data_IF_068489217709
#
_entry.id   IF_068489217709
#
_cell.length_a   1.000
_cell.length_b   1.000
_cell.length_c   1.000
_cell.angle_alpha   90.00
_cell.angle_beta   90.00
_cell.angle_gamma   90.00
#
_symmetry.space_group_name_H-M   'P 1'
#
loop_
_entity.id
_entity.type
_entity.pdbx_description
1 polymer ?
#
# COMPACT_ATOMS: atom_id res chain seq x y z
N UNK A 1 -19.50 -7.43 -23.74
CA UNK A 1 -18.95 -6.20 -24.18
C UNK A 1 -18.05 -5.58 -23.63
N UNK A 2 -16.88 -5.16 -24.30
CA UNK A 2 -15.77 -4.53 -23.49
C UNK A 2 -15.73 -3.30 -23.32
N UNK A 3 -15.99 -3.07 -22.42
CA UNK A 3 -15.93 -1.24 -21.69
C UNK A 3 -14.52 -0.69 -21.77
N UNK A 4 -14.15 -0.38 -22.96
CA UNK A 4 -12.96 -0.08 -23.67
C UNK A 4 -12.15 1.43 -22.85
N UNK A 5 -12.83 2.34 -22.36
CA UNK A 5 -12.74 3.26 -21.78
C UNK A 5 -12.24 3.09 -19.86
N UNK A 6 -12.79 1.94 -19.56
CA UNK A 6 -12.26 1.30 -18.23
C UNK A 6 -11.18 0.56 -18.48
N UNK A 7 -11.21 -0.09 -19.63
CA UNK A 7 -9.62 -0.70 -19.69
C UNK A 7 -8.69 0.06 -19.95
N UNK A 8 -8.52 1.48 -20.42
CA UNK A 8 -7.78 2.54 -20.21
C UNK A 8 -7.43 2.98 -18.90
N UNK A 9 -8.30 3.08 -18.33
CA UNK A 9 -8.21 3.79 -17.14
C UNK A 9 -7.28 2.79 -16.62
N UNK A 10 -7.53 1.64 -16.41
CA UNK A 10 -7.10 0.58 -15.91
C UNK A 10 -5.54 0.39 -16.48
N UNK A 11 -5.12 0.27 -17.87
CA UNK A 11 -3.50 0.44 -18.06
C UNK A 11 -3.18 1.46 -17.61
N UNK A 12 -3.94 2.59 -17.88
CA UNK A 12 -3.04 3.83 -17.30
C UNK A 12 -2.36 3.89 -15.93
N UNK A 13 -3.46 3.30 -14.89
CA UNK A 13 -2.96 3.38 -13.56
C UNK A 13 -1.75 2.29 -13.39
N UNK A 14 -1.46 1.25 -14.37
CA UNK A 14 -0.03 0.61 -14.25
C UNK A 14 0.98 1.76 -14.61
N UNK A 15 1.02 2.38 -14.91
CA UNK A 15 2.10 3.45 -15.62
C UNK A 15 2.25 4.38 -14.52
N UNK A 16 1.20 5.06 -14.00
CA UNK A 16 1.25 6.22 -13.36
C UNK A 16 1.48 6.02 -11.98
N UNK A 17 0.77 4.50 -11.29
CA UNK A 17 0.98 4.16 -10.27
C UNK A 17 2.93 4.05 -9.56
N UNK A 18 3.38 3.18 -10.84
CA UNK A 18 4.75 2.77 -9.80
C UNK A 18 5.72 4.27 -9.72
N UNK A 19 5.13 5.01 -10.83
CA UNK A 19 5.91 6.36 -11.07
C UNK A 19 5.91 7.24 -9.82
N UNK A 20 4.23 7.43 -9.76
CA UNK A 20 4.03 8.38 -8.39
C UNK A 20 4.38 7.78 -6.87
N UNK A 21 4.46 6.18 -6.73
CA UNK A 21 4.99 5.64 -5.57
C UNK A 21 6.73 5.94 -5.82
N UNK A 22 7.69 5.51 -6.82
CA UNK A 22 8.60 6.13 -7.03
C UNK A 22 8.94 7.69 -6.48
N UNK A 23 8.51 8.58 -6.84
CA UNK A 23 8.77 10.18 -6.38
C UNK A 23 8.13 9.79 -5.21
N UNK A 24 7.11 9.69 -4.65
CA UNK A 24 6.82 10.11 -3.25
C UNK A 24 8.11 9.45 -2.38
N UNK A 25 7.80 8.19 -2.68
CA UNK A 25 9.10 7.81 -1.70
C UNK A 25 10.80 7.88 -1.87
N UNK A 26 10.66 8.16 -2.81
CA UNK A 26 12.09 9.21 -2.89
C UNK A 26 12.46 10.12 -2.25
N UNK A 27 11.11 11.38 -2.24
CA UNK A 27 11.30 12.31 -1.58
C UNK A 27 11.07 12.19 0.05
N UNK A 28 10.17 11.38 0.35
CA UNK A 28 10.43 10.68 1.55
C UNK A 28 11.50 10.20 2.11
N UNK A 29 12.42 9.79 1.60
CA UNK A 29 13.82 8.93 1.87
C UNK A 29 14.91 10.14 2.16
N UNK A 30 14.79 11.17 0.91
CA UNK A 30 15.61 12.14 0.52
C UNK A 30 15.23 13.25 1.77
N UNK A 31 14.34 13.36 1.82
CA UNK A 31 13.76 14.10 3.35
C UNK A 31 14.01 13.82 4.65
N UNK A 32 13.90 12.12 4.78
CA UNK A 32 15.13 11.45 6.37
C UNK A 32 16.17 11.44 6.44
N UNK A 33 17.04 11.86 5.13
CA UNK A 33 18.37 11.63 5.15
C UNK A 33 18.78 13.00 5.14
N UNK A 34 17.90 14.34 4.19
CA UNK A 34 18.41 15.51 4.88
C UNK A 34 18.43 16.34 6.37
N UNK A 35 17.21 15.84 6.96
CA UNK A 35 16.69 16.26 7.83
C UNK A 35 17.48 15.73 9.30
N UNK A 36 18.05 14.06 8.76
CA UNK A 36 18.31 13.24 10.37
C UNK A 36 19.41 13.08 10.16
N UNK A 37 20.01 12.52 8.67
CA UNK A 37 21.26 11.40 8.57
C UNK A 37 22.47 12.42 8.09
N UNK A 38 21.94 13.42 7.47
CA UNK A 38 23.19 14.78 6.89
C UNK A 38 23.39 15.77 8.01
N UNK A 39 22.56 15.88 9.31
CA UNK A 39 23.04 16.14 10.66
C UNK A 39 24.26 15.87 11.29
N UNK A 40 25.00 16.17 11.76
CA UNK A 40 26.44 16.03 12.41
C UNK A 40 26.14 15.36 13.80
N UNK A 41 24.48 15.10 13.89
CA UNK A 41 24.42 14.67 15.42
C UNK A 41 22.82 13.69 15.25
N UNK A 42 22.61 12.51 14.50
CA UNK A 42 21.99 12.07 13.65
C UNK A 42 20.70 11.57 15.04
N UNK A 43 21.30 11.29 16.03
CA UNK A 43 20.28 11.17 17.60
C UNK A 43 19.60 12.11 17.68
N UNK A 44 19.91 13.48 17.90
CA UNK A 44 19.56 14.52 18.36
C UNK A 44 18.63 15.13 17.06
N UNK A 45 18.29 14.78 15.80
CA UNK A 45 17.83 15.30 14.63
C UNK A 45 16.74 14.34 14.64
N UNK A 46 16.75 13.15 15.05
CA UNK A 46 15.47 12.26 15.21
C UNK A 46 15.23 12.76 16.37
N UNK A 47 15.49 12.79 17.61
CA UNK A 47 14.09 13.57 18.56
C UNK A 47 13.71 14.67 18.02
N UNK A 48 14.39 15.69 17.46
CA UNK A 48 13.75 17.03 17.22
C UNK A 48 12.62 16.76 15.76
N UNK A 49 13.11 16.03 14.84
CA UNK A 49 11.91 16.01 13.54
C UNK A 49 11.65 14.21 13.74
N UNK A 50 11.99 13.20 14.67
CA UNK A 50 11.20 12.53 14.59
C UNK A 50 9.85 12.54 15.05
N UNK A 51 9.58 13.40 15.86
CA UNK A 51 8.09 13.65 15.71
C UNK A 51 6.89 14.04 15.00
N UNK A 52 7.70 14.96 14.00
CA UNK A 52 6.84 15.34 12.50
C UNK A 52 6.67 14.02 12.04
N UNK A 53 7.44 13.13 11.74
CA UNK A 53 7.64 11.85 10.88
C UNK A 53 6.23 11.08 11.70
N UNK A 54 6.25 10.82 12.99
CA UNK A 54 5.09 10.82 13.72
C UNK A 54 3.79 10.97 13.36
N UNK A 55 3.64 12.35 13.88
CA UNK A 55 2.69 13.23 12.95
C UNK A 55 1.83 12.76 11.56
N UNK A 56 2.69 12.76 10.79
CA UNK A 56 2.40 12.78 9.20
C UNK A 56 2.06 11.32 9.13
N UNK A 57 2.78 10.36 9.81
CA UNK A 57 2.00 8.73 9.58
C UNK A 57 0.48 8.69 10.00
N UNK A 58 0.58 9.49 11.33
CA UNK A 58 -0.67 9.00 12.01
C UNK A 58 -1.80 9.66 11.21
N UNK A 59 -1.52 10.81 10.50
CA UNK A 59 -1.91 11.94 9.44
C UNK A 59 -2.55 11.06 8.16
N UNK A 60 -2.05 10.68 7.85
CA UNK A 60 -2.17 9.80 6.51
C UNK A 60 -2.84 8.70 6.86
N UNK A 61 -2.77 7.63 8.15
CA UNK A 61 -3.69 6.50 8.44
C UNK A 61 -4.91 6.78 8.35
N UNK A 62 -5.33 8.28 9.19
CA UNK A 62 -6.88 9.03 10.00
C UNK A 62 -7.31 9.20 8.52
N UNK A 63 -6.88 9.76 7.70
CA UNK A 63 -7.28 10.56 6.73
C UNK A 63 -7.86 9.27 5.66
N UNK A 64 -6.68 8.15 5.36
CA UNK A 64 -6.86 7.20 4.53
C UNK A 64 -8.05 6.63 4.77
N UNK A 65 -7.78 5.99 6.25
CA UNK A 65 -9.04 5.08 7.06
C UNK A 65 -10.37 5.64 6.75
N UNK A 66 -10.46 7.05 7.23
CA UNK A 66 -11.93 7.70 7.09
C UNK A 66 -12.23 8.05 5.83
N UNK A 67 -11.26 8.30 5.04
CA UNK A 67 -11.71 8.68 3.56
C UNK A 67 -12.07 7.54 3.09
N UNK A 68 -11.69 6.29 2.56
CA UNK A 68 -11.74 4.65 1.86
C UNK A 68 -12.52 4.17 2.77
N UNK A 69 -12.77 3.41 4.12
CA UNK A 69 -13.83 2.97 4.75
C UNK A 69 -14.99 3.42 4.90
N UNK A 70 -15.76 2.65 4.54
CA UNK A 70 -17.28 2.57 5.29
C UNK A 70 -17.64 3.15 6.54
N UNK A 71 -16.80 2.99 7.38
CA UNK A 71 -16.22 3.87 8.72
C UNK A 71 -16.40 5.15 8.63
N UNK A 72 -15.75 5.63 7.77
CA UNK A 72 -15.85 7.28 7.60
C UNK A 72 -17.56 7.30 7.48
N UNK A 73 -17.91 7.24 6.44
CA UNK A 73 -19.20 7.77 5.82
C UNK A 73 -20.38 7.14 7.25
N UNK A 74 -19.89 6.78 8.44
CA UNK A 74 -20.54 6.07 9.33
C UNK A 74 -20.90 7.42 10.19
N UNK A 75 -19.67 8.05 10.62
CA UNK A 75 -19.37 9.15 11.74
C UNK A 75 -18.85 10.11 11.34
N UNK A 76 -18.54 10.70 9.82
CA UNK A 76 -18.54 11.94 8.83
C UNK A 76 -19.32 11.93 8.17
N UNK A 77 -19.73 13.27 7.78
CA UNK A 77 -20.60 14.16 6.61
C UNK A 77 -20.16 14.16 5.29
N UNK A 78 -18.94 15.23 5.62
CA UNK A 78 -17.76 16.01 5.04
C UNK A 78 -16.53 15.54 5.19
N UNK A 79 -15.58 15.68 3.98
CA UNK A 79 -14.49 15.76 4.29
C UNK A 79 -13.76 16.80 5.22
N UNK A 80 -14.45 17.73 5.52
CA UNK A 80 -13.59 18.81 5.78
C UNK A 80 -13.38 18.28 7.70
N UNK A 81 -14.45 17.56 8.01
CA UNK A 81 -14.47 16.95 9.01
C UNK A 81 -13.07 16.30 9.27
N UNK A 82 -13.13 15.21 8.54
CA UNK A 82 -12.06 14.24 8.54
C UNK A 82 -10.76 14.79 8.26
N UNK A 83 -10.66 15.74 7.80
CA UNK A 83 -9.21 16.39 7.41
C UNK A 83 -8.95 17.03 9.10
N UNK A 84 -9.97 17.63 9.27
CA UNK A 84 -9.57 18.41 11.03
C UNK A 84 -9.15 17.76 11.53
N UNK A 85 -10.43 16.63 11.83
CA UNK A 85 -9.85 15.56 12.63
C UNK A 85 -8.23 14.70 12.34
N UNK A 86 -7.99 14.48 11.24
CA UNK A 86 -6.55 13.85 10.96
C UNK A 86 -5.90 15.33 11.42
N UNK A 87 -5.80 16.33 11.04
CA UNK A 87 -4.81 17.27 11.42
C UNK A 87 -4.61 17.47 12.85
N UNK A 88 -5.85 17.48 14.16
CA UNK A 88 -5.89 17.18 15.57
C UNK A 88 -5.46 16.16 15.73
N UNK A 89 -5.62 14.84 15.47
CA UNK A 89 -4.98 13.58 15.27
C UNK A 89 -2.96 13.63 15.33
N UNK A 90 -2.80 14.55 14.34
CA UNK A 90 -1.22 15.33 13.84
C UNK A 90 -0.60 15.80 14.74
N UNK A 91 -1.17 16.71 15.19
CA UNK A 91 -0.96 17.49 16.06
C UNK A 91 -0.61 16.81 17.23
N UNK A 92 -1.68 15.95 18.18
CA UNK A 92 -1.72 15.20 19.38
C UNK A 92 -0.76 14.24 19.26
N UNK A 93 -0.92 13.38 18.29
CA UNK A 93 0.64 12.28 17.78
C UNK A 93 2.54 12.82 17.63
N UNK A 94 2.55 14.22 17.43
CA UNK A 94 3.01 14.64 17.15
C UNK A 94 4.49 15.01 18.57
N UNK A 95 2.61 16.01 19.11
CA UNK A 95 3.04 16.09 20.90
C UNK A 95 3.11 15.30 21.40
N UNK A 96 2.92 13.70 21.31
CA UNK A 96 3.15 12.37 22.20
C UNK A 96 4.76 12.27 21.97
N UNK A 97 4.53 12.17 20.20
CA UNK A 97 6.02 11.87 19.73
C UNK A 97 7.40 12.16 20.44
N UNK A 98 7.73 13.67 20.43
CA UNK A 98 8.56 14.54 21.32
C UNK A 98 8.89 13.42 22.73
N UNK A 99 7.58 13.31 23.47
CA UNK A 99 7.54 12.65 24.86
C UNK A 99 8.51 11.65 24.48
N UNK A 100 8.03 10.33 23.82
CA UNK A 100 8.33 9.23 23.29
C UNK A 100 9.46 8.65 22.61
N UNK A 101 9.94 10.00 22.11
CA UNK A 101 10.84 9.94 21.56
C UNK A 101 12.09 10.34 22.11
N UNK A 102 11.79 11.61 23.35
CA UNK A 102 12.54 11.76 24.17
C UNK A 102 12.77 10.85 25.12
N UNK A 103 12.22 10.33 25.90
CA UNK A 103 12.42 9.09 26.80
C UNK A 103 13.05 7.84 26.59
N UNK A 104 12.81 7.68 24.66
CA UNK A 104 13.81 6.22 24.29
C UNK A 104 15.65 6.39 24.91
N UNK A 105 16.11 5.90 25.29
CA UNK A 105 17.72 5.74 25.49
C UNK A 105 18.38 5.28 24.42
N UNK A 106 18.21 6.04 23.48
CA UNK A 106 18.87 5.74 21.98
C UNK A 106 20.33 5.80 22.15
N UNK A 107 20.69 4.71 22.20
CA UNK A 107 22.28 4.23 21.35
C UNK A 107 22.73 6.02 20.28
N UNK A 108 23.97 5.68 20.26
CA UNK A 108 25.02 6.72 19.33
C UNK A 108 24.64 6.49 18.05
N UNK A 109 24.18 8.21 17.49
CA UNK A 109 23.98 7.83 15.72
C UNK A 109 23.04 7.13 15.08
N UNK A 110 23.28 6.42 14.01
CA UNK A 110 22.24 6.10 12.96
C UNK A 110 21.19 4.69 13.55
N UNK A 111 22.11 3.99 14.37
CA UNK A 111 20.93 2.79 15.16
C UNK A 111 19.65 3.33 15.94
N UNK A 112 19.77 4.78 16.57
CA UNK A 112 18.91 4.95 17.30
C UNK A 112 17.85 5.75 15.97
N UNK A 113 18.08 6.48 15.30
CA UNK A 113 17.04 6.78 13.82
C UNK A 113 16.54 5.34 13.34
N UNK A 114 17.50 4.19 13.20
CA UNK A 114 16.77 3.10 12.82
C UNK A 114 15.79 2.53 13.64
N UNK A 115 16.05 2.72 14.95
CA UNK A 115 15.22 2.11 15.82
C UNK A 115 13.92 2.63 15.95
N UNK A 116 13.72 4.16 16.32
CA UNK A 116 12.73 4.73 15.65
C UNK A 116 11.62 4.28 14.77
N UNK A 117 12.32 4.22 13.43
CA UNK A 117 12.00 4.06 12.07
C UNK A 117 11.24 2.41 12.08
N UNK A 118 11.65 1.87 13.28
CA UNK A 118 11.46 0.07 13.18
C UNK A 118 10.29 0.21 13.97
N UNK A 119 9.97 1.20 14.60
CA UNK A 119 8.38 1.15 15.28
C UNK A 119 7.63 1.88 14.66
N UNK A 120 7.62 2.46 14.02
CA UNK A 120 6.76 3.64 12.95
C UNK A 120 6.42 2.66 11.80
N UNK A 121 7.19 1.91 11.34
CA UNK A 121 7.22 0.71 9.94
C UNK A 121 6.23 0.09 10.57
N UNK A 122 6.17 -0.79 11.76
CA UNK A 122 5.09 -1.80 11.98
C UNK A 122 3.69 -0.91 11.65
N UNK A 123 4.21 0.10 12.23
CA UNK A 123 2.27 0.68 12.56
C UNK A 123 2.22 1.47 10.99
N UNK A 124 2.55 1.54 9.78
CA UNK A 124 2.41 1.82 8.88
C UNK A 124 2.12 0.61 7.81
N UNK A 125 3.08 -0.26 8.02
CA UNK A 125 3.21 -1.97 7.23
C UNK A 125 1.73 -2.71 7.80
N UNK A 126 1.17 -2.40 8.83
CA UNK A 126 -0.19 -2.47 9.46
C UNK A 126 -1.43 -1.80 8.33
N UNK A 127 -0.94 -0.77 8.55
CA UNK A 127 -1.88 0.08 7.51
C UNK A 127 -1.98 0.38 6.26
N UNK A 128 -1.00 -0.26 5.63
CA UNK A 128 -0.35 -0.70 4.29
C UNK A 128 -1.46 -2.21 4.01
N UNK A 129 -1.46 -3.12 4.51
CA UNK A 129 -2.06 -4.31 4.88
C UNK A 129 -3.38 -4.18 4.84
N UNK A 130 -3.67 -3.68 5.65
CA UNK A 130 -5.15 -3.10 5.70
C UNK A 130 -5.89 -2.46 4.47
N UNK A 131 -5.10 -1.78 4.34
CA UNK A 131 -5.53 -0.88 2.72
C UNK A 131 -5.52 -1.81 1.92
N UNK A 132 -4.31 -2.91 1.33
CA UNK A 132 -4.06 -3.66 -0.16
C UNK A 132 -5.41 -4.57 0.62
N UNK A 133 -5.69 -5.22 1.46
CA UNK A 133 -6.89 -6.53 1.63
C UNK A 133 -8.33 -5.67 1.30
N UNK A 134 -8.18 -4.48 2.09
CA UNK A 134 -9.28 -3.70 1.29
C UNK A 134 -9.72 -3.33 -0.16
N UNK A 135 -8.62 -3.30 -0.90
CA UNK A 135 -8.73 -3.17 -2.40
C UNK A 135 -9.02 -4.52 -3.45
N UNK A 136 -7.86 -5.64 -2.86
CA UNK A 136 -7.42 -6.61 -3.72
C UNK A 136 -8.76 -7.88 -3.17
N UNK A 137 -9.19 -7.60 -2.16
CA UNK A 137 -10.06 -8.48 -1.80
C UNK A 137 -11.52 -8.93 -2.55
N UNK A 138 -12.02 -7.87 -3.56
CA UNK A 138 -12.59 -7.72 -4.59
C UNK A 138 -12.25 -8.42 -5.99
N UNK A 139 -10.60 -8.33 -6.30
CA UNK A 139 -10.53 -9.07 -7.42
C UNK A 139 -10.74 -10.67 -7.44
N UNK A 140 -11.10 -11.16 -6.30
CA UNK A 140 -11.10 -12.46 -6.27
C UNK A 140 -12.77 -12.97 -5.77
N UNK A 141 -13.89 -11.57 -4.79
CA UNK A 141 -15.04 -11.82 -4.52
C UNK A 141 -15.46 -11.38 -5.39
N UNK A 142 -15.60 -10.21 -6.30
CA UNK A 142 -16.41 -9.36 -6.74
C UNK A 142 -17.12 -10.82 -8.20
N UNK A 143 -15.99 -11.46 -8.75
CA UNK A 143 -16.31 -12.76 -9.78
C UNK A 143 -17.46 -13.60 -8.90
N UNK A 144 -17.14 -13.77 -8.29
CA UNK A 144 -17.79 -14.72 -7.04
C UNK A 144 -19.05 -14.10 -6.64
N UNK A 145 -19.09 -13.19 -6.20
CA UNK A 145 -20.58 -12.67 -5.46
C UNK A 145 -21.27 -12.80 -6.88
N UNK A 146 -21.08 -12.12 -8.50
CA UNK A 146 -21.91 -12.31 -9.39
C UNK A 146 -22.57 -13.50 -9.82
N UNK A 147 -21.95 -15.05 -9.86
CA UNK A 147 -21.82 -16.06 -9.90
C UNK A 147 -22.68 -16.58 -8.80
N UNK A 148 -22.59 -16.24 -7.36
CA UNK A 148 -23.46 -16.87 -6.68
C UNK A 148 -24.95 -16.18 -6.58
N UNK A 149 -24.72 -14.64 -6.69
CA UNK A 149 -25.93 -13.76 -6.52
C UNK A 149 -26.93 -14.35 -7.75
N UNK A 150 -26.39 -14.47 -9.11
CA UNK A 150 -26.99 -15.02 -10.25
C UNK A 150 -27.84 -16.47 -9.94
N UNK A 151 -26.67 -17.20 -9.52
CA UNK A 151 -26.96 -18.69 -9.42
C UNK A 151 -27.86 -19.03 -7.97
N UNK A 152 -28.36 -18.21 -7.23
CA UNK A 152 -28.69 -18.26 -6.13
C UNK A 152 -30.23 -17.02 -6.01
N UNK A 153 -30.37 -16.63 -7.27
CA UNK A 153 -31.12 -15.28 -7.30
C UNK A 153 -32.99 -15.87 -7.53
N UNK A 154 -33.44 -17.48 -7.34
CA UNK A 154 -34.63 -17.64 -6.90
C UNK A 154 -34.91 -18.39 -5.50
N UNK A 155 -33.67 -17.70 -4.62
CA UNK A 155 -33.93 -17.58 -3.14
C UNK A 155 -33.28 -17.07 -2.32
N UNK A 156 -34.43 -17.09 -1.38
CA UNK A 156 -34.54 -16.31 -0.36
C UNK A 156 -33.08 -15.82 0.66
N UNK A 157 -32.12 -16.69 0.16
CA UNK A 157 -30.90 -16.81 0.83
C UNK A 157 -29.48 -15.22 0.58
N UNK A 158 -30.26 -14.78 -0.62
CA UNK A 158 -29.24 -13.39 -0.91
C UNK A 158 -29.91 -12.52 -0.33
N UNK A 159 -29.56 -12.40 1.18
CA UNK A 159 -29.94 -11.13 2.72
C UNK A 159 -28.41 -9.96 2.81
N UNK A 160 -28.93 -9.61 3.04
CA UNK A 160 -28.25 -8.08 3.57
C UNK A 160 -26.91 -8.54 4.04
N UNK A 161 -26.83 -9.52 4.81
CA UNK A 161 -25.47 -9.89 5.24
C UNK A 161 -24.86 -10.99 4.26
N UNK A 162 -25.08 -11.17 3.16
CA UNK A 162 -24.57 -12.57 2.51
C UNK A 162 -22.97 -11.60 1.78
N UNK A 163 -22.77 -10.71 1.55
CA UNK A 163 -21.96 -9.93 1.35
C UNK A 163 -20.59 -9.86 2.54
N UNK A 164 -21.22 -9.80 3.03
CA UNK A 164 -19.91 -9.52 4.35
C UNK A 164 -19.06 -11.28 4.37
N UNK A 165 -19.67 -12.62 4.16
CA UNK A 165 -19.22 -13.64 4.64
C UNK A 165 -18.47 -14.14 3.09
N UNK A 166 -18.82 -13.58 2.36
CA UNK A 166 -17.95 -13.23 0.96
C UNK A 166 -16.80 -12.72 0.94
N UNK A 167 -16.88 -11.52 2.06
CA UNK A 167 -15.82 -10.65 2.06
C UNK A 167 -15.08 -11.43 3.04
N UNK A 168 -15.40 -11.82 4.37
CA UNK A 168 -14.48 -12.78 4.95
C UNK A 168 -14.18 -13.63 4.23
N UNK A 169 -14.56 -14.64 3.45
CA UNK A 169 -14.36 -15.75 2.50
C UNK A 169 -12.64 -15.38 2.36
N UNK A 170 -12.46 -14.22 1.11
CA UNK A 170 -11.57 -13.61 0.51
C UNK A 170 -10.72 -13.00 1.57
N UNK A 171 -11.01 -12.31 2.72
CA UNK A 171 -9.89 -11.58 3.70
C UNK A 171 -9.43 -13.30 4.48
N UNK A 172 -9.57 -14.25 4.19
CA UNK A 172 -9.41 -15.46 4.82
C UNK A 172 -8.54 -16.24 3.75
N UNK A 173 -8.79 -15.89 2.51
CA UNK A 173 -8.12 -16.22 1.57
C UNK A 173 -6.63 -15.88 1.23
N UNK A 174 -6.70 -14.77 1.17
CA UNK A 174 -5.75 -13.87 1.23
C UNK A 174 -4.59 -14.01 2.50
N UNK A 175 -4.64 -14.14 3.64
CA UNK A 175 -4.39 -14.57 4.92
C UNK A 175 -3.62 -16.02 4.50
N UNK A 176 -4.34 -16.80 4.43
CA UNK A 176 -3.97 -18.03 3.75
C UNK A 176 -2.71 -17.93 2.60
N UNK A 177 -2.93 -17.25 1.67
CA UNK A 177 -2.27 -16.89 0.49
C UNK A 177 -0.66 -16.93 0.83
N UNK A 178 -0.80 -15.59 1.81
CA UNK A 178 0.17 -14.74 2.82
C UNK A 178 1.08 -15.85 3.08
N UNK A 179 0.07 -16.41 4.41
CA UNK A 179 1.27 -17.58 5.38
C UNK A 179 2.11 -19.04 4.15
N UNK A 180 1.09 -19.20 3.20
CA UNK A 180 1.83 -19.95 2.70
C UNK A 180 2.62 -20.08 1.39
N UNK A 181 2.70 -18.95 0.95
CA UNK A 181 3.35 -18.85 -0.13
C UNK A 181 4.07 -17.33 -0.63
N UNK A 182 3.29 -16.46 0.27
CA UNK A 182 3.40 -15.11 -0.10
C UNK A 182 5.13 -14.46 0.53
N UNK A 183 5.84 -15.39 1.43
CA UNK A 183 7.46 -15.43 1.36
C UNK A 183 8.56 -15.22 0.75
N UNK A 184 8.17 -15.58 -0.44
CA UNK A 184 9.24 -15.72 -1.86
C UNK A 184 8.93 -14.02 -2.31
N UNK A 185 7.35 -13.44 -2.34
CA UNK A 185 7.74 -12.07 -3.06
C UNK A 185 7.64 -11.36 -1.62
N UNK A 186 7.75 -11.08 -0.73
CA UNK A 186 8.27 -10.86 0.35
C UNK A 186 9.61 -10.57 0.60
N UNK A 187 10.28 -11.92 0.03
CA UNK A 187 11.92 -11.68 0.16
C UNK A 187 12.53 -10.83 -1.29
N UNK A 188 11.65 -11.21 -2.01
CA UNK A 188 11.85 -10.24 -3.71
C UNK A 188 11.88 -8.69 -3.46
N UNK A 189 11.00 -8.06 -3.00
CA UNK A 189 10.65 -6.85 -2.36
C UNK A 189 11.72 -6.31 -1.26
N UNK A 190 11.90 -7.38 -0.32
CA UNK A 190 12.12 -6.95 1.17
C UNK A 190 14.15 -6.83 0.86
N UNK A 191 14.98 -7.49 0.00
CA UNK A 191 16.29 -7.78 -0.22
C UNK A 191 16.82 -8.13 -1.50
N UNK A 192 15.83 -8.50 -2.57
CA UNK A 192 16.65 -8.19 -3.90
C UNK A 192 16.80 -7.35 -5.01
N UNK A 193 15.41 -6.33 -4.74
CA UNK A 193 15.30 -5.24 -5.66
C UNK A 193 16.28 -4.06 -5.03
N UNK A 194 16.63 -4.12 -3.64
CA UNK A 194 17.51 -3.31 -2.94
C UNK A 194 17.21 -3.02 -1.42
N UNK A 195 18.08 -3.23 -0.93
CA UNK A 195 18.47 -3.42 0.41
C UNK A 195 17.59 -2.85 1.20
N UNK A 196 16.33 -2.92 2.02
CA UNK A 196 15.22 -2.13 2.75
C UNK A 196 16.08 -2.13 4.68
N UNK A 197 16.80 -1.36 4.94
CA UNK A 197 16.29 -0.94 5.99
C UNK A 197 15.15 -0.13 6.71
N UNK A 198 15.01 0.04 8.30
CA UNK A 198 13.71 0.32 8.69
C UNK A 198 13.25 1.90 8.24
N UNK A 199 13.76 2.53 7.83
CA UNK A 199 13.81 4.18 7.19
C UNK A 199 13.35 3.85 6.14
N UNK A 200 14.13 3.05 5.18
CA UNK A 200 13.50 2.71 3.65
C UNK A 200 12.63 2.17 3.38
N UNK A 201 11.63 1.00 4.05
CA UNK A 201 10.43 0.17 4.36
C UNK A 201 9.64 1.38 4.95
N UNK A 202 9.65 1.90 6.33
CA UNK A 202 8.60 3.46 5.49
C UNK A 202 8.44 3.88 5.32
N UNK A 203 9.57 4.62 4.49
CA UNK A 203 9.51 5.30 3.29
C UNK A 203 9.05 4.70 1.97
N UNK A 204 8.86 3.67 1.93
CA UNK A 204 8.51 2.71 0.72
C UNK A 204 6.72 2.66 1.57
N UNK A 205 6.20 2.16 2.66
CA UNK A 205 5.15 2.41 3.35
C UNK A 205 4.11 3.01 3.14
N UNK A 206 4.90 4.47 3.61
CA UNK A 206 4.70 5.67 3.57
C UNK A 206 4.25 6.68 2.24
N UNK A 207 5.02 6.14 1.11
CA UNK A 207 4.84 6.58 -0.37
C UNK A 207 3.96 6.15 -0.81
N UNK A 208 4.00 4.47 -0.71
CA UNK A 208 2.78 3.55 -1.24
C UNK A 208 1.13 4.17 -0.47
N UNK A 209 1.18 4.43 1.00
CA UNK A 209 0.03 4.71 1.24
C UNK A 209 -0.32 6.06 0.74
N UNK A 210 0.26 7.10 0.46
CA UNK A 210 0.48 8.84 0.47
C UNK A 210 -0.04 8.39 -1.36
N UNK A 211 0.60 7.96 -2.34
CA UNK A 211 0.12 7.64 -3.06
C UNK A 211 -1.32 7.03 -3.77
N UNK A 212 -1.52 6.25 -3.04
CA UNK A 212 -3.04 4.66 -2.56
C UNK A 212 -4.03 6.31 -2.62
N UNK A 213 -4.05 7.24 -1.25
CA UNK A 213 -4.69 7.81 -0.67
C UNK A 213 -4.59 8.97 -2.03
N UNK A 214 -4.00 10.07 -2.32
CA UNK A 214 -3.95 10.77 -3.52
C UNK A 214 -4.95 10.37 -4.66
N UNK A 215 -4.36 9.58 -4.91
CA UNK A 215 -5.13 8.64 -6.38
C UNK A 215 -6.38 8.27 -6.25
N UNK A 216 -6.94 8.16 -5.48
CA UNK A 216 -8.19 7.45 -5.18
C UNK A 216 -9.21 8.82 -4.67
N UNK A 217 -8.51 9.69 -4.14
CA UNK A 217 -9.17 11.29 -4.17
C UNK A 217 -9.62 11.96 -5.70
N UNK A 218 -8.55 11.45 -6.52
CA UNK A 218 -8.43 12.48 -7.70
C UNK A 218 -9.53 11.65 -8.12
N UNK A 219 -9.74 9.75 -8.00
CA UNK A 219 -10.68 9.47 -9.16
C UNK A 219 -9.58 8.90 -10.06
N UNK A 220 -8.58 8.47 -9.82
CA UNK A 220 -7.56 8.13 -10.48
C UNK A 220 -7.31 6.45 -10.43
N UNK A 221 -7.81 5.63 -11.50
CA UNK A 221 -7.14 4.08 -11.03
C UNK A 221 -5.88 4.02 -10.85
N UNK A 222 -5.21 3.11 -9.23
CA UNK A 222 -4.43 3.00 -9.28
C UNK A 222 -3.98 1.64 -8.99
N UNK A 223 -2.83 0.96 -9.20
CA UNK A 223 -2.67 -0.43 -8.51
C UNK A 223 -1.64 -0.40 -7.62
N UNK A 224 -2.00 -0.77 -6.04
CA UNK A 224 -1.06 -0.71 -5.36
C UNK A 224 0.03 -1.93 -5.24
N UNK A 225 -0.11 -3.29 -5.58
CA UNK A 225 1.51 -3.57 -6.09
C UNK A 225 1.77 -3.01 -7.15
N UNK A 226 2.12 -2.13 -7.98
CA UNK A 226 2.26 -1.75 -8.78
C UNK A 226 3.41 -0.80 -8.22
N UNK A 227 2.14 0.73 -7.37
CA UNK A 227 3.13 1.48 -6.40
C UNK A 227 3.99 0.82 -5.17
N UNK A 228 3.98 0.06 -4.70
CA UNK A 228 4.62 -0.72 -3.43
C UNK A 228 6.18 -0.91 -4.37
N UNK A 229 5.87 -1.25 -5.72
CA UNK A 229 7.47 -2.02 -6.40
C UNK A 229 7.58 -0.87 -7.14
N UNK A 230 7.18 0.23 -7.50
CA UNK A 230 7.83 2.19 -7.57
C UNK A 230 8.31 2.48 -6.69
N UNK A 231 7.38 2.78 -5.54
CA UNK A 231 8.05 2.93 -4.39
C UNK A 231 9.49 2.65 -3.70
N UNK A 232 9.37 0.95 -3.44
CA UNK A 232 10.92 0.52 -3.44
C UNK A 232 12.01 0.67 -4.59
N UNK A 233 12.04 0.88 -5.52
CA UNK A 233 12.47 1.35 -6.73
C UNK A 233 13.21 2.90 -6.21
N UNK A 234 12.01 3.46 -5.97
CA UNK A 234 12.22 5.30 -5.29
C UNK A 234 13.39 5.64 -4.79
N UNK A 235 13.20 4.62 -3.36
CA UNK A 235 14.03 4.49 -2.16
C UNK A 235 15.43 3.95 -2.57
N UNK A 236 15.66 3.18 -3.50
CA UNK A 236 16.84 2.05 -3.75
C UNK A 236 17.26 3.48 -4.68
N UNK A 237 16.57 4.41 -5.70
CA UNK A 237 17.28 5.39 -6.96
C UNK A 237 17.98 6.74 -5.76
N UNK A 238 16.98 6.72 -4.68
CA UNK A 238 17.46 8.04 -3.71
C UNK A 238 19.00 7.94 -2.82
N UNK A 239 19.38 6.19 -3.21
CA UNK A 239 21.11 5.57 -2.68
C UNK A 239 22.36 6.09 -3.86
N UNK A 240 21.55 6.14 -5.23
CA UNK A 240 21.62 6.11 -6.95
C UNK A 240 21.44 4.88 -7.60
N UNK A 241 21.99 4.66 -8.58
CA UNK A 241 21.17 3.98 -9.46
C UNK A 241 21.64 2.29 -9.00
N UNK A 242 22.82 2.29 -8.87
CA UNK A 242 23.90 1.35 -8.42
C UNK A 242 23.15 0.92 -7.41
N UNK A 243 22.45 1.11 -6.23
CA UNK A 243 21.65 0.36 -4.88
C UNK A 243 20.12 -0.31 -5.78
N UNK A 244 20.36 -0.27 -6.97
CA UNK A 244 19.01 -0.99 -7.90
C UNK A 244 19.31 -2.34 -8.77
N UNK A 245 18.93 -2.89 -8.45
CA UNK A 245 19.30 -4.27 -9.02
C UNK A 245 18.19 -4.07 -10.18
N UNK A 246 19.03 -3.55 -11.55
CA UNK A 246 18.22 -2.98 -12.68
C UNK A 246 17.40 -4.73 -13.22
N UNK A 247 18.08 -5.51 -13.38
CA UNK A 247 17.57 -6.76 -13.80
C UNK A 247 16.46 -7.68 -13.51
N UNK A 248 16.12 -7.18 -12.10
CA UNK A 248 15.41 -7.75 -11.68
C UNK A 248 13.88 -7.02 -11.79
N UNK A 249 13.99 -5.53 -12.03
CA UNK A 249 13.12 -4.80 -12.15
C UNK A 249 13.07 -4.72 -13.48
N UNK A 250 13.69 -4.84 -14.70
CA UNK A 250 13.30 -5.87 -16.31
C UNK A 250 12.41 -6.64 -15.86
N UNK A 251 12.93 -7.68 -14.99
CA UNK A 251 11.74 -9.06 -14.82
C UNK A 251 10.54 -9.13 -14.52
N UNK A 252 10.13 -7.86 -13.53
CA UNK A 252 9.05 -7.33 -13.19
C UNK A 252 8.16 -7.00 -13.79
N UNK A 253 8.83 -5.97 -14.44
CA UNK A 253 7.95 -5.32 -15.90
C UNK A 253 7.42 -6.15 -16.84
N UNK A 254 8.78 -7.13 -17.01
CA UNK A 254 8.40 -8.57 -18.44
C UNK A 254 7.29 -9.53 -17.76
N UNK A 255 7.44 -9.35 -16.59
CA UNK A 255 6.30 -10.50 -15.80
C UNK A 255 4.84 -9.75 -15.89
N UNK A 256 4.73 -8.58 -15.88
CA UNK A 256 3.68 -7.78 -15.73
C UNK A 256 2.98 -7.74 -17.15
N UNK A 257 4.04 -7.60 -18.18
CA UNK A 257 3.04 -7.29 -19.56
C UNK A 257 3.00 -8.62 -19.90
N UNK A 258 3.60 -10.03 -19.18
CA UNK A 258 3.11 -10.88 -19.82
C UNK A 258 2.02 -11.87 -19.65
N UNK A 259 2.15 -11.52 -17.94
CA UNK A 259 0.49 -11.84 -17.43
C UNK A 259 -0.74 -11.61 -18.00
N UNK A 260 -0.82 -10.45 -19.07
CA UNK A 260 -2.25 -9.94 -19.37
C UNK A 260 -2.41 -10.85 -20.40
N UNK A 261 -1.98 -11.14 -21.57
CA UNK A 261 -2.21 -11.95 -22.53
C UNK A 261 -1.93 -13.63 -22.37
N UNK A 262 -1.29 -13.86 -21.06
CA UNK A 262 -1.57 -15.26 -20.31
C UNK A 262 -3.33 -15.21 -19.93
N UNK A 263 -3.08 -14.68 -19.20
CA UNK A 263 -4.77 -14.99 -18.39
C UNK A 263 -5.95 -14.49 -19.16
N UNK A 264 -5.57 -13.65 -20.62
CA UNK A 264 -6.75 -13.47 -21.56
C UNK A 264 -6.66 -14.82 -22.19
N UNK A 265 -5.74 -15.39 -22.51
CA UNK A 265 -5.69 -16.49 -23.34
C UNK A 265 -6.43 -17.60 -22.46
N UNK A 266 -6.27 -18.08 -21.57
CA UNK A 266 -6.15 -18.82 -20.31
C UNK A 266 -7.83 -18.82 -20.12
N UNK A 267 -8.37 -17.72 -19.87
CA UNK A 267 -9.99 -17.33 -19.50
C UNK A 267 -10.45 -17.89 -20.90
N UNK A 268 -10.05 -17.02 -22.01
CA UNK A 268 -10.95 -17.67 -23.66
C UNK A 268 -10.77 -19.02 -23.73
N UNK A 269 -9.63 -20.08 -23.28
CA UNK A 269 -9.63 -21.37 -23.64
C UNK A 269 -10.36 -22.13 -22.34
N UNK A 270 -10.79 -21.57 -21.43
CA UNK A 270 -11.03 -22.10 -20.59
C UNK A 270 -12.60 -22.01 -20.70
N UNK A 271 -13.16 -20.87 -20.94
CA UNK A 271 -14.80 -20.71 -21.36
C UNK A 271 -15.12 -21.58 -22.62
N UNK A 272 -14.30 -21.23 -23.11
CA UNK A 272 -14.79 -21.78 -24.56
C UNK A 272 -14.97 -23.83 -24.28
N UNK A 273 -13.69 -24.03 -23.96
CA UNK A 273 -13.46 -25.67 -23.59
C UNK A 273 -14.94 -26.02 -22.06
N UNK A 274 -15.79 -25.13 -21.23
CA UNK A 274 -17.15 -25.42 -20.71
C UNK A 274 -17.87 -24.77 -21.87
N UNK A 275 -18.06 -24.25 -22.74
CA UNK A 275 -19.48 -23.70 -23.74
C UNK A 275 -19.24 -25.31 -24.55
N UNK A 276 -18.16 -25.92 -25.04
CA UNK A 276 -18.19 -27.58 -25.46
C UNK A 276 -18.91 -28.62 -24.60
N UNK A 277 -18.57 -28.52 -23.60
CA UNK A 277 -19.51 -29.61 -22.21
C UNK A 277 -20.57 -29.16 -21.97
N UNK A 278 -21.06 -28.30 -21.64
CA UNK A 278 -22.40 -27.44 -20.95
C UNK A 278 -22.62 -26.67 -21.97
#
# INVERSE_FOLDING_TARGET
VIMWEKLGEVVSSWILSPVAGAVIAFLVFRSIVHFVFASGKPAEAAKKFGPIFIGMTFFIITLSLFTKTRLGNMLFTGMDQVMLLSLAVFAVSSVAGVFIVGKMTIGTGYEAVEYLFRKLQIITSCYVALSHGANDVANAIAPLSVVLTTALDSTSIVTGNFSYYLLALGGAGIAAGILTWGYKVIRTLGSKITALTNTRGFSVDFGTATTVLVASRLGLPISTSHTVVGAVIGVGLAKGLEAVDLSIVKKIIYSWALTLPVAITLSIVIYKGLMIVF
#
